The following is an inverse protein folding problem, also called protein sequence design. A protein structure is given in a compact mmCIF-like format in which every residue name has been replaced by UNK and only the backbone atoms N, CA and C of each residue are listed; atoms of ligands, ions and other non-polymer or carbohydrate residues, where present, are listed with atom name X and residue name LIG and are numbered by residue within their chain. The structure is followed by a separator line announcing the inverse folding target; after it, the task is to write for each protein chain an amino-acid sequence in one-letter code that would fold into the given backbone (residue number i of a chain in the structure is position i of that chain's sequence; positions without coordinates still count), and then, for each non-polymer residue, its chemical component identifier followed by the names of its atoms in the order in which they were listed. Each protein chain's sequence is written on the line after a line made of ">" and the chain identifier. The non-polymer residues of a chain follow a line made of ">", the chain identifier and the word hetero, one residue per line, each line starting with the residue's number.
data_IF_745454099097
#
_entry.id   IF_745454099097
#
_cell.length_a   1.000
_cell.length_b   1.000
_cell.length_c   1.000
_cell.angle_alpha   90.00
_cell.angle_beta   90.00
_cell.angle_gamma   90.00
#
_symmetry.space_group_name_H-M   'P 1'
#
loop_
_entity.id
_entity.type
_entity.pdbx_description
1 polymer ?
#
# COMPACT_ATOMS: atom_id res chain seq x y z
N UNK A 1 9.68 20.14 -1.18
CA UNK A 1 8.55 19.70 -0.97
C UNK A 1 7.83 21.51 -0.74
N UNK A 2 6.81 21.64 -1.51
CA UNK A 2 6.35 23.17 -1.21
C UNK A 2 5.28 22.63 -0.01
N UNK A 3 5.55 23.19 1.10
CA UNK A 3 4.89 22.73 2.49
C UNK A 3 3.86 23.54 2.47
N UNK A 4 2.59 22.71 2.50
CA UNK A 4 1.01 23.20 2.05
C UNK A 4 0.44 24.26 3.02
N UNK A 5 0.72 25.62 2.70
CA UNK A 5 0.15 26.94 3.29
C UNK A 5 -0.61 26.66 4.35
N UNK A 6 -1.04 27.74 5.16
CA UNK A 6 -2.37 28.09 5.98
C UNK A 6 -3.28 28.30 5.29
N UNK A 7 -2.99 29.29 4.08
CA UNK A 7 -3.65 30.29 3.52
C UNK A 7 -4.41 28.81 2.14
N UNK A 8 -3.62 27.97 1.73
CA UNK A 8 -4.14 27.05 1.36
C UNK A 8 -5.27 26.19 1.98
N UNK A 9 -4.95 25.71 2.87
CA UNK A 9 -5.57 24.89 3.76
C UNK A 9 -7.39 25.42 3.74
N UNK A 10 -6.84 26.98 4.19
CA UNK A 10 -8.06 28.06 4.82
C UNK A 10 -8.77 28.08 2.99
N UNK A 11 -8.55 28.38 2.24
CA UNK A 11 -8.76 28.65 1.01
C UNK A 11 -9.68 27.09 0.40
N UNK A 12 -9.05 25.98 0.16
CA UNK A 12 -9.69 24.90 0.22
C UNK A 12 -10.96 24.46 1.02
N UNK A 13 -10.96 24.98 1.97
CA UNK A 13 -12.32 25.02 3.29
C UNK A 13 -11.96 23.65 4.12
N UNK A 14 -10.85 23.45 4.44
CA UNK A 14 -10.39 22.20 5.14
C UNK A 14 -10.78 22.81 6.55
N UNK A 15 -10.64 23.77 6.87
CA UNK A 15 -11.06 24.50 8.55
C UNK A 15 -12.74 23.63 8.58
N UNK A 16 -13.57 23.69 7.63
CA UNK A 16 -14.94 23.41 8.08
C UNK A 16 -15.21 21.98 8.28
N UNK A 17 -15.82 21.81 9.74
CA UNK A 17 -16.41 20.29 10.19
C UNK A 17 -17.84 20.17 9.76
N UNK A 18 -18.25 19.44 10.68
CA UNK A 18 -19.67 18.92 11.20
C UNK A 18 -20.65 19.90 11.83
N UNK A 19 -22.08 19.60 11.65
CA UNK A 19 -22.43 20.17 12.90
C UNK A 19 -22.65 19.95 14.24
N UNK A 20 -22.53 20.32 15.50
CA UNK A 20 -22.34 20.08 16.81
C UNK A 20 -23.00 18.83 17.20
N UNK A 21 -23.88 18.55 17.22
CA UNK A 21 -25.07 17.26 16.99
C UNK A 21 -24.12 16.13 16.59
N UNK A 22 -23.54 16.09 15.77
CA UNK A 22 -22.62 15.30 15.21
C UNK A 22 -21.09 14.87 15.12
N UNK A 23 -21.06 15.49 16.32
CA UNK A 23 -19.64 15.80 16.68
C UNK A 23 -19.02 14.08 17.18
N UNK A 24 -17.56 13.87 17.23
CA UNK A 24 -16.96 13.11 18.27
C UNK A 24 -16.25 13.68 19.46
N UNK A 25 -16.39 13.19 20.59
CA UNK A 25 -15.57 14.08 22.03
C UNK A 25 -14.37 13.78 21.58
N UNK A 26 -13.63 12.87 20.98
CA UNK A 26 -12.24 12.84 20.99
C UNK A 26 -11.43 13.46 19.83
N UNK A 27 -12.55 14.23 19.18
CA UNK A 27 -11.87 15.26 18.39
C UNK A 27 -11.71 16.74 19.11
N UNK A 28 -12.36 16.80 20.25
CA UNK A 28 -12.14 18.19 21.08
C UNK A 28 -10.47 19.05 21.31
N UNK A 29 -9.90 18.09 20.68
CA UNK A 29 -8.09 18.58 20.63
C UNK A 29 -7.98 19.32 19.38
N UNK A 30 -8.56 18.77 18.26
CA UNK A 30 -8.30 19.28 16.98
C UNK A 30 -9.27 20.40 16.79
N UNK A 31 -10.37 20.42 17.54
CA UNK A 31 -11.33 21.95 17.18
C UNK A 31 -10.80 22.88 18.05
N UNK A 32 -10.77 23.81 16.67
CA UNK A 32 -10.79 25.56 17.57
C UNK A 32 -11.72 26.01 18.05
N UNK A 33 -13.24 25.99 17.14
CA UNK A 33 -14.36 26.98 17.74
C UNK A 33 -15.45 26.23 17.28
N UNK A 34 -16.74 26.92 17.24
CA UNK A 34 -17.96 26.56 16.83
C UNK A 34 -18.28 27.96 16.59
N UNK A 35 -18.85 27.87 15.18
CA UNK A 35 -19.37 29.05 14.52
C UNK A 35 -20.48 28.72 13.82
N UNK A 36 -21.79 29.68 14.06
CA UNK A 36 -23.06 29.82 13.34
C UNK A 36 -23.46 27.58 13.91
N UNK A 37 -22.90 26.98 13.99
CA UNK A 37 -23.38 25.69 14.77
C UNK A 37 -22.65 24.68 14.26
N UNK A 38 -21.89 25.52 13.56
CA UNK A 38 -20.36 24.26 12.44
C UNK A 38 -19.09 24.67 13.60
N UNK A 39 -18.29 23.56 13.49
CA UNK A 39 -17.02 23.08 14.27
C UNK A 39 -16.24 23.36 13.44
N UNK A 40 -15.08 24.37 13.78
CA UNK A 40 -13.87 24.43 12.60
C UNK A 40 -12.88 24.16 13.59
N UNK A 41 -12.42 23.34 12.69
CA UNK A 41 -10.71 22.69 12.85
C UNK A 41 -9.69 23.55 12.86
N UNK A 42 -8.75 23.67 13.96
CA UNK A 42 -7.82 23.87 14.28
C UNK A 42 -6.27 23.59 12.56
N UNK A 43 -6.45 24.52 11.84
CA UNK A 43 -5.59 24.29 10.50
C UNK A 43 -4.13 24.50 10.93
N UNK A 44 -3.83 24.82 12.09
CA UNK A 44 -2.19 24.78 12.50
C UNK A 44 -2.06 23.44 13.13
N UNK A 45 -3.03 22.31 14.06
CA UNK A 45 -2.53 21.03 14.27
C UNK A 45 -3.13 20.53 12.88
N UNK A 46 -4.34 20.45 12.07
CA UNK A 46 -3.91 20.13 10.54
C UNK A 46 -2.54 19.92 9.55
N UNK A 47 -1.85 21.41 9.59
CA UNK A 47 -0.69 21.50 9.01
C UNK A 47 -0.10 20.32 9.87
N UNK A 48 0.81 20.43 10.63
CA UNK A 48 1.63 19.40 11.61
C UNK A 48 1.27 18.04 11.40
N UNK A 49 -0.05 17.60 11.50
CA UNK A 49 -0.66 16.28 11.31
C UNK A 49 -0.31 15.65 9.53
N UNK A 50 -0.70 16.81 8.73
CA UNK A 50 -0.45 16.57 7.48
C UNK A 50 1.21 16.38 6.79
N UNK A 51 2.02 16.89 7.60
CA UNK A 51 3.87 17.22 7.62
C UNK A 51 4.02 16.14 8.29
N UNK A 52 3.85 15.51 9.36
CA UNK A 52 3.42 13.68 10.06
C UNK A 52 3.16 12.75 8.76
N UNK A 53 2.08 12.98 8.63
CA UNK A 53 1.52 11.87 7.45
C UNK A 53 2.16 11.95 5.89
N UNK A 54 2.84 12.73 5.76
CA UNK A 54 3.51 13.34 4.29
C UNK A 54 5.00 12.52 4.42
N UNK A 55 5.74 12.28 5.67
CA UNK A 55 6.90 12.06 5.66
C UNK A 55 6.92 10.62 6.05
N UNK A 56 5.62 10.16 6.79
CA UNK A 56 5.86 8.94 6.65
C UNK A 56 5.40 7.91 5.20
N UNK A 57 4.33 8.57 4.43
CA UNK A 57 4.38 8.18 3.01
C UNK A 57 5.55 8.28 2.30
N UNK A 58 5.95 9.47 2.62
CA UNK A 58 8.01 9.33 1.78
C UNK A 58 8.50 8.00 2.17
N UNK A 59 8.69 7.93 3.25
CA UNK A 59 9.69 6.98 3.50
C UNK A 59 8.97 5.69 3.01
N UNK A 60 7.54 5.31 3.11
CA UNK A 60 6.84 3.83 2.73
C UNK A 60 7.01 3.78 1.49
N UNK A 61 7.01 4.96 0.23
CA UNK A 61 7.44 5.34 -0.62
C UNK A 61 8.59 4.55 -1.28
N UNK A 62 9.68 5.33 -0.44
CA UNK A 62 11.46 5.21 -0.67
C UNK A 62 11.70 3.62 -0.34
N UNK A 63 10.93 3.36 0.83
CA UNK A 63 11.26 1.65 0.69
C UNK A 63 10.41 0.84 -0.66
N UNK A 64 9.94 1.44 -1.40
CA UNK A 64 9.30 0.50 -2.30
C UNK A 64 7.99 0.13 -2.09
N UNK A 65 7.29 0.21 -0.98
CA UNK A 65 6.04 -0.26 -0.17
C UNK A 65 4.93 0.32 -1.25
N UNK A 66 3.82 -0.30 -1.26
CA UNK A 66 2.68 0.00 -2.37
C UNK A 66 1.90 0.45 -0.45
N UNK A 67 1.21 1.47 -0.90
CA UNK A 67 -0.25 2.30 -0.26
C UNK A 67 -1.36 2.10 -1.08
N UNK A 68 -2.42 1.73 -0.34
CA UNK A 68 -3.60 1.84 -1.05
C UNK A 68 -4.73 2.98 -0.17
N UNK A 69 -5.13 3.95 -1.70
CA UNK A 69 -6.27 4.48 -1.38
C UNK A 69 -7.72 4.01 -1.42
N UNK A 70 -8.31 4.37 -0.65
CA UNK A 70 -9.95 4.07 -0.37
C UNK A 70 -10.61 5.40 0.07
N UNK A 71 -11.32 5.24 -0.80
CA UNK A 71 -12.58 6.98 -0.88
C UNK A 71 -13.96 6.06 -1.60
N UNK A 72 -14.90 5.87 -0.97
CA UNK A 72 -16.37 5.86 -2.13
C UNK A 72 -17.15 6.84 -2.03
N UNK A 73 -16.61 8.07 -1.47
CA UNK A 73 -17.40 9.13 -0.87
C UNK A 73 -17.66 10.01 -2.51
N UNK A 74 -18.50 10.36 -3.04
CA UNK A 74 -19.08 11.00 -4.51
C UNK A 74 -17.74 12.28 -4.68
N UNK A 75 -17.61 13.10 -3.60
CA UNK A 75 -16.65 14.02 -3.80
C UNK A 75 -15.07 13.65 -3.96
N UNK A 76 -14.96 12.50 -3.47
CA UNK A 76 -13.46 11.96 -3.61
C UNK A 76 -13.42 10.95 -4.35
N UNK A 77 -14.04 10.16 -5.17
CA UNK A 77 -14.11 9.57 -6.08
C UNK A 77 -13.10 9.49 -7.60
N UNK A 78 -14.00 10.56 -8.27
CA UNK A 78 -13.00 11.46 -9.62
C UNK A 78 -11.24 11.52 -9.36
N UNK A 79 -11.36 12.51 -7.74
CA UNK A 79 -9.98 12.94 -7.33
C UNK A 79 -8.91 11.89 -6.97
N UNK A 80 -9.47 10.86 -6.48
CA UNK A 80 -8.25 10.26 -5.87
C UNK A 80 -8.56 8.94 -7.35
N UNK A 81 -9.11 8.85 -8.10
CA UNK A 81 -9.06 8.33 -9.31
C UNK A 81 -7.62 8.59 -10.19
N UNK A 82 -8.11 9.93 -10.30
CA UNK A 82 -7.08 10.94 -10.88
C UNK A 82 -5.63 10.73 -10.74
N UNK A 83 -5.72 11.45 -9.30
CA UNK A 83 -4.15 11.85 -9.03
C UNK A 83 -3.54 10.64 -8.35
N UNK A 84 -4.23 9.53 -8.29
CA UNK A 84 -3.74 8.29 -6.79
C UNK A 84 -2.88 7.31 -8.41
N UNK A 85 -3.78 7.71 -9.59
CA UNK A 85 -3.09 6.90 -10.56
C UNK A 85 -2.20 7.35 -11.54
N UNK A 86 -2.14 8.65 -11.50
CA UNK A 86 -0.88 9.40 -11.76
C UNK A 86 0.54 8.98 -11.11
N UNK A 87 0.64 8.31 -9.99
CA UNK A 87 1.80 7.93 -9.46
C UNK A 87 1.56 6.01 -9.18
N UNK A 88 0.70 5.57 -9.59
CA UNK A 88 0.40 4.42 -10.20
C UNK A 88 0.78 3.48 -8.71
N UNK A 89 -0.23 4.07 -7.57
CA UNK A 89 -0.59 3.13 -6.33
C UNK A 89 -1.93 2.91 -6.72
N UNK A 90 -2.46 1.74 -5.98
CA UNK A 90 -3.41 1.16 -5.82
C UNK A 90 -4.49 1.90 -5.39
N UNK A 91 -6.22 2.03 -5.80
CA UNK A 91 -6.81 2.87 -5.26
C UNK A 91 -8.05 2.09 -5.11
N UNK A 92 -8.98 2.38 -4.16
CA UNK A 92 -10.87 1.71 -4.20
C UNK A 92 -11.62 2.82 -4.17
N UNK A 93 -12.20 3.36 -5.46
CA UNK A 93 -13.29 4.04 -5.33
C UNK A 93 -14.91 3.91 -5.56
N UNK A 94 -15.05 2.77 -6.09
CA UNK A 94 -16.11 1.90 -5.82
C UNK A 94 -16.05 1.41 -4.25
N UNK A 95 -17.58 0.43 -4.01
CA UNK A 95 -18.22 -0.36 -2.37
C UNK A 95 -16.76 -0.79 -1.96
N UNK A 96 -15.93 -0.56 -1.42
CA UNK A 96 -15.02 -1.81 -0.30
C UNK A 96 -15.88 -3.08 -0.29
N UNK A 97 -15.71 -4.37 -0.57
CA UNK A 97 -16.05 -5.59 -0.02
C UNK A 97 -15.42 -5.72 1.32
N UNK A 98 -16.12 -6.24 2.42
CA UNK A 98 -15.42 -6.87 3.22
C UNK A 98 -14.92 -8.41 3.02
N UNK A 99 -13.91 -8.23 3.88
CA UNK A 99 -12.97 -9.24 3.79
C UNK A 99 -11.73 -8.79 2.74
N UNK A 100 -11.90 -7.54 2.28
CA UNK A 100 -10.99 -6.91 1.19
C UNK A 100 -9.33 -7.34 1.96
N UNK A 101 -8.67 -7.21 3.20
CA UNK A 101 -7.46 -7.51 3.42
C UNK A 101 -7.21 -8.55 4.07
N UNK A 102 -8.51 -8.85 4.93
CA UNK A 102 -8.49 -10.05 5.81
C UNK A 102 -8.47 -11.41 5.12
N UNK A 103 -9.29 -11.35 3.85
CA UNK A 103 -9.33 -12.49 3.08
C UNK A 103 -8.56 -12.61 1.27
N UNK A 104 -7.57 -11.32 1.80
CA UNK A 104 -7.26 -11.83 0.87
C UNK A 104 -6.99 -12.13 -0.95
N UNK A 105 -7.31 -14.06 -0.05
CA UNK A 105 -7.06 -14.85 -0.94
C UNK A 105 -7.63 -14.87 -1.82
N UNK A 106 -9.11 -14.37 -1.08
CA UNK A 106 -10.40 -14.65 -2.31
C UNK A 106 -10.64 -13.64 -2.91
N UNK A 107 -10.29 -12.51 -2.87
CA UNK A 107 -10.19 -11.37 -3.36
C UNK A 107 -9.24 -11.28 -5.07
N UNK A 108 -7.64 -11.89 -4.51
CA UNK A 108 -7.12 -12.44 -5.69
C UNK A 108 -7.55 -13.28 -6.55
N UNK A 109 -8.25 -14.48 -6.15
CA UNK A 109 -9.32 -15.08 -6.92
C UNK A 109 -10.41 -14.77 -7.78
N UNK A 110 -10.57 -13.39 -7.36
CA UNK A 110 -11.96 -12.40 -8.09
C UNK A 110 -11.20 -11.46 -9.18
N UNK A 111 -9.52 -10.96 -9.12
CA UNK A 111 -8.67 -10.84 -9.57
C UNK A 111 -8.41 -11.57 -10.81
N UNK A 112 -7.98 -13.05 -10.56
CA UNK A 112 -7.48 -13.96 -11.61
C UNK A 112 -8.69 -14.02 -12.61
N UNK A 113 -9.78 -14.02 -12.01
CA UNK A 113 -10.66 -14.55 -12.91
C UNK A 113 -11.24 -13.30 -13.97
N UNK A 114 -10.88 -11.99 -13.64
CA UNK A 114 -10.65 -10.41 -14.33
C UNK A 114 -10.00 -10.96 -15.74
N UNK A 115 -8.53 -11.18 -15.25
CA UNK A 115 -7.73 -11.41 -16.30
C UNK A 115 -7.90 -13.10 -17.07
N UNK A 116 -8.57 -13.43 -16.53
CA UNK A 116 -8.58 -14.88 -17.72
C UNK A 116 -10.18 -14.57 -18.28
N UNK A 117 -10.73 -13.66 -17.99
CA UNK A 117 -12.30 -12.68 -18.94
C UNK A 117 -11.44 -12.11 -20.13
N UNK A 118 -10.16 -11.14 -19.78
CA UNK A 118 -9.66 -10.76 -20.66
C UNK A 118 -8.98 -11.27 -21.63
N UNK A 119 -8.23 -12.81 -21.13
CA UNK A 119 -8.12 -13.53 -21.69
C UNK A 119 -8.84 -14.40 -23.08
N UNK A 120 -9.99 -15.06 -22.47
CA UNK A 120 -10.98 -15.49 -23.50
C UNK A 120 -11.62 -14.66 -24.13
N UNK A 121 -11.47 -13.04 -24.08
CA UNK A 121 -12.08 -12.09 -25.06
C UNK A 121 -11.18 -11.91 -26.17
N UNK A 122 -10.06 -12.19 -26.08
CA UNK A 122 -9.27 -12.10 -26.88
C UNK A 122 -8.66 -13.58 -28.09
N UNK A 123 -9.21 -14.56 -27.48
CA UNK A 123 -9.50 -15.93 -28.23
C UNK A 123 -10.55 -16.05 -28.52
N UNK A 124 -10.62 -16.59 -30.08
CA UNK A 124 -11.56 -16.92 -31.16
C UNK A 124 -12.40 -17.71 -30.49
N UNK A 125 -12.40 -18.68 -29.26
CA UNK A 125 -13.32 -19.27 -28.39
C UNK A 125 -14.56 -18.28 -28.20
N UNK A 126 -14.25 -17.01 -27.89
CA UNK A 126 -15.20 -15.64 -27.61
C UNK A 126 -16.34 -15.24 -28.90
N UNK A 127 -15.83 -15.68 -29.83
CA UNK A 127 -16.27 -15.23 -31.04
C UNK A 127 -17.82 -16.39 -31.19
N UNK A 128 -16.95 -17.51 -31.25
CA UNK A 128 -17.92 -18.58 -31.08
C UNK A 128 -18.82 -18.72 -29.92
N UNK A 129 -19.43 -17.91 -28.73
CA UNK A 129 -20.31 -17.52 -27.78
C UNK A 129 -20.90 -16.79 -28.31
N UNK A 130 -22.77 -16.89 -28.17
CA UNK A 130 -23.66 -16.20 -28.47
C UNK A 130 -23.73 -14.83 -27.68
N UNK A 131 -24.70 -14.20 -28.47
CA UNK A 131 -24.62 -12.69 -28.29
C UNK A 131 -24.98 -12.24 -26.83
N UNK A 132 -26.10 -13.87 -25.76
CA UNK A 132 -25.98 -12.84 -24.80
C UNK A 132 -25.02 -13.31 -23.62
N UNK A 133 -24.09 -14.64 -24.41
CA UNK A 133 -23.44 -14.45 -23.41
C UNK A 133 -22.04 -13.97 -22.83
N UNK A 134 -21.65 -13.25 -24.08
CA UNK A 134 -20.69 -12.19 -24.63
C UNK A 134 -21.22 -11.14 -24.03
N UNK A 135 -22.43 -10.61 -24.24
CA UNK A 135 -23.03 -9.73 -23.12
C UNK A 135 -22.74 -10.02 -21.54
N UNK A 136 -22.86 -11.28 -21.22
CA UNK A 136 -22.94 -11.28 -19.46
C UNK A 136 -21.42 -11.29 -18.99
N UNK A 137 -20.04 -11.76 -19.94
CA UNK A 137 -19.01 -11.68 -19.79
C UNK A 137 -18.34 -10.39 -19.99
N UNK A 138 -18.82 -9.33 -20.86
CA UNK A 138 -18.89 -7.89 -21.04
C UNK A 138 -19.24 -7.36 -19.47
N UNK A 139 -20.62 -7.76 -19.51
CA UNK A 139 -20.84 -7.10 -17.91
C UNK A 139 -20.37 -7.29 -16.76
N UNK A 140 -19.43 -8.76 -16.62
CA UNK A 140 -18.87 -9.25 -15.18
C UNK A 140 -17.41 -8.52 -15.47
N UNK A 141 -17.03 -8.46 -16.81
CA UNK A 141 -15.47 -7.66 -16.78
C UNK A 141 -16.00 -6.15 -16.59
N UNK A 142 -16.83 -5.92 -17.33
CA UNK A 142 -17.07 -4.01 -16.26
C UNK A 142 -17.34 -3.82 -14.74
N UNK A 143 -18.13 -4.78 -14.40
CA UNK A 143 -18.28 -4.73 -13.12
C UNK A 143 -16.40 -5.19 -12.05
N UNK A 144 -16.26 -6.02 -13.05
CA UNK A 144 -15.02 -6.76 -11.82
C UNK A 144 -13.95 -5.34 -11.75
N UNK A 145 -13.72 -4.69 -13.76
CA UNK A 145 -12.83 -3.20 -13.87
C UNK A 145 -12.93 -2.18 -12.57
N UNK A 146 -13.87 -2.14 -12.55
CA UNK A 146 -14.68 -0.50 -11.64
C UNK A 146 -14.70 -1.18 -10.35
N UNK A 147 -14.36 -2.14 -10.33
CA UNK A 147 -14.14 -2.67 -8.52
C UNK A 147 -12.78 -2.67 -8.10
N UNK A 148 -11.99 -3.54 -8.99
CA UNK A 148 -10.82 -4.19 -8.28
C UNK A 148 -9.66 -3.79 -9.80
N UNK A 149 -9.89 -3.13 -10.91
CA UNK A 149 -8.90 -2.67 -11.81
C UNK A 149 -7.78 -2.11 -11.22
N UNK A 150 -7.63 -1.53 -10.31
CA UNK A 150 -6.70 -0.87 -10.14
C UNK A 150 -5.58 -1.34 -8.80
N UNK A 151 -6.43 -2.77 -8.68
CA UNK A 151 -5.98 -3.73 -7.62
C UNK A 151 -5.26 -5.11 -8.18
N UNK A 152 -5.49 -5.12 -10.00
CA UNK A 152 -4.95 -6.16 -10.55
C UNK A 152 -3.17 -6.62 -10.44
N UNK A 153 -2.85 -5.19 -9.78
CA UNK A 153 -1.30 -5.27 -10.17
C UNK A 153 -0.64 -5.60 -8.98
N UNK A 154 -1.50 -5.76 -7.31
CA UNK A 154 -1.73 -6.29 -6.41
C UNK A 154 -1.30 -7.44 -5.73
N UNK A 155 -0.11 -7.94 -6.28
CA UNK A 155 0.33 -9.54 -5.28
C UNK A 155 0.05 -9.90 -3.69
N UNK A 156 0.68 -8.88 -3.26
CA UNK A 156 0.97 -8.86 -2.01
C UNK A 156 -0.21 -7.72 -1.18
N UNK A 157 -0.41 -7.67 0.55
CA UNK A 157 -1.28 -6.59 0.86
C UNK A 157 -0.67 -5.36 1.08
N UNK A 158 -0.97 -4.65 0.78
CA UNK A 158 -0.24 -3.28 1.07
C UNK A 158 -0.06 -3.03 2.51
N UNK A 159 0.99 -1.79 2.26
CA UNK A 159 2.01 -1.43 3.66
C UNK A 159 1.11 -0.16 4.57
N UNK A 160 0.54 0.07 3.80
CA UNK A 160 -0.24 1.12 4.26
C UNK A 160 -1.70 1.57 3.74
N UNK A 161 -2.69 1.98 4.56
CA UNK A 161 -4.07 2.46 3.61
C UNK A 161 -3.92 3.78 3.91
N UNK A 162 -4.73 4.93 3.13
CA UNK A 162 -5.05 6.27 2.90
C UNK A 162 -6.56 6.18 2.83
N UNK A 163 -7.54 7.09 3.95
CA UNK A 163 -8.90 6.63 3.86
C UNK A 163 -9.51 7.76 4.06
N UNK A 164 -10.23 8.23 3.23
CA UNK A 164 -11.36 9.32 3.33
C UNK A 164 -12.20 9.18 3.45
N UNK A 165 -12.82 10.01 4.76
CA UNK A 165 -13.78 9.40 5.95
C UNK A 165 -14.17 8.27 6.57
N UNK A 166 -13.60 8.35 7.79
CA UNK A 166 -13.42 7.29 8.50
C UNK A 166 -14.89 6.85 9.01
N UNK A 167 -15.65 7.06 9.37
CA UNK A 167 -16.91 6.59 9.36
C UNK A 167 -17.43 6.02 8.20
N UNK A 168 -17.57 6.43 6.81
CA UNK A 168 -18.00 6.25 5.54
C UNK A 168 -17.26 4.33 5.47
N UNK A 169 -15.64 4.36 5.97
CA UNK A 169 -15.12 3.37 5.25
C UNK A 169 -14.42 2.42 6.71
N UNK A 170 -15.52 2.82 7.93
CA UNK A 170 -15.30 1.84 8.87
C UNK A 170 -14.81 0.53 9.17
N UNK A 171 -15.21 0.08 7.89
CA UNK A 171 -15.00 -1.62 7.63
C UNK A 171 -13.13 -1.88 6.68
N UNK A 172 -13.11 -0.88 5.97
CA UNK A 172 -12.10 -1.10 5.50
C UNK A 172 -10.74 -0.61 6.58
N UNK A 173 -11.09 0.24 7.85
CA UNK A 173 -10.13 0.54 9.08
C UNK A 173 -9.98 -0.59 9.80
N UNK A 174 -11.13 -1.34 10.38
CA UNK A 174 -11.27 -2.41 10.83
C UNK A 174 -10.81 -3.61 10.73
N UNK A 175 -10.61 -4.08 9.40
CA UNK A 175 -9.68 -4.53 8.39
C UNK A 175 -8.16 -4.44 8.58
N UNK A 176 -7.65 -3.54 7.91
CA UNK A 176 -6.56 -2.81 8.26
C UNK A 176 -5.96 -2.94 10.20
N UNK A 177 -6.60 -2.61 10.93
CA UNK A 177 -6.24 -2.89 12.40
C UNK A 177 -6.39 -4.40 12.66
N UNK A 178 -7.17 -5.16 11.98
CA UNK A 178 -6.79 -6.20 12.43
C UNK A 178 -5.86 -6.95 12.25
N UNK A 179 -5.07 -6.50 11.07
CA UNK A 179 -3.77 -7.12 10.15
C UNK A 179 -2.44 -6.09 10.53
N UNK A 180 -2.68 -5.07 11.72
CA UNK A 180 -1.82 -4.34 11.74
C UNK A 180 -1.37 -3.24 10.63
N UNK A 181 -1.63 -3.12 10.13
CA UNK A 181 -1.57 -2.05 8.78
C UNK A 181 -1.74 -0.76 9.03
N UNK A 182 -0.51 0.13 8.82
CA UNK A 182 -0.84 1.27 9.30
C UNK A 182 -1.81 2.08 8.52
N UNK A 183 -2.62 3.01 9.02
CA UNK A 183 -3.92 4.02 9.26
C UNK A 183 -3.43 5.12 8.65
N UNK A 184 -3.75 5.73 7.79
CA UNK A 184 -3.63 7.34 7.42
C UNK A 184 -5.20 7.40 6.56
N UNK A 185 -5.90 8.78 7.40
CA UNK A 185 -7.31 8.90 7.63
C UNK A 185 -7.05 10.32 7.59
N UNK A 186 -8.12 11.30 6.48
CA UNK A 186 -8.73 12.44 6.80
C UNK A 186 -9.85 12.49 7.88
N UNK A 187 -9.65 13.09 8.73
CA UNK A 187 -10.49 12.93 10.17
C UNK A 187 -11.43 13.99 10.77
N UNK A 188 -12.83 14.28 10.14
CA UNK A 188 -13.48 15.42 10.16
C UNK A 188 -14.13 15.36 11.70
N UNK A 189 -14.76 15.75 12.33
CA UNK A 189 -14.98 16.25 13.63
C UNK A 189 -16.17 15.40 14.19
N UNK A 190 -16.66 14.67 13.74
CA UNK A 190 -17.73 13.53 13.49
C UNK A 190 -17.10 12.10 14.00
N UNK A 191 -15.88 12.05 13.46
CA UNK A 191 -14.71 10.70 13.43
C UNK A 191 -13.94 10.76 14.67
N UNK A 192 -13.71 9.19 14.97
CA UNK A 192 -12.72 8.75 15.93
C UNK A 192 -11.07 9.20 15.40
N UNK A 193 -10.34 10.23 15.97
CA UNK A 193 -9.12 10.49 15.26
C UNK A 193 -8.36 9.03 15.96
N UNK A 194 -8.93 8.21 17.59
CA UNK A 194 -7.73 7.45 17.93
C UNK A 194 -7.59 5.98 17.64
N UNK A 195 -8.82 5.74 16.42
CA UNK A 195 -8.42 4.47 15.78
C UNK A 195 -7.62 4.57 14.91
N UNK A 196 -6.95 5.75 14.07
CA UNK A 196 -6.12 6.16 12.94
C UNK A 196 -4.67 6.36 14.01
N UNK A 197 -3.35 5.60 12.39
CA UNK A 197 -2.40 5.83 13.57
C UNK A 197 -1.66 7.49 13.05
N UNK A 198 -1.69 7.91 11.71
CA UNK A 198 -1.60 8.84 11.12
C UNK A 198 -3.04 9.78 10.81
N UNK A 199 -3.86 10.25 11.84
CA UNK A 199 -5.00 11.13 11.72
C UNK A 199 -4.68 12.76 11.16
N UNK A 200 -5.29 13.26 9.74
CA UNK A 200 -5.05 14.39 9.26
C UNK A 200 -6.72 15.35 9.47
N UNK A 201 -6.71 15.79 10.58
CA UNK A 201 -8.08 16.87 10.99
C UNK A 201 -8.46 17.83 9.88
N UNK A 202 -9.48 17.20 9.51
CA UNK A 202 -10.00 18.10 7.85
C UNK A 202 -11.13 17.71 7.69
N UNK A 203 -11.99 18.62 6.92
CA UNK A 203 -13.10 18.78 5.90
C UNK A 203 -13.32 17.36 4.87
N UNK A 204 -13.79 16.19 5.26
CA UNK A 204 -13.66 15.38 3.85
C UNK A 204 -15.04 15.23 3.17
N UNK A 205 -15.88 16.35 3.20
CA UNK A 205 -17.14 16.65 2.27
C UNK A 205 -17.22 17.91 0.85
N UNK A 206 -15.69 18.41 1.36
CA UNK A 206 -15.32 19.31 0.18
C UNK A 206 -14.51 18.99 -0.68
N UNK A 207 -15.28 19.12 -2.26
CA UNK A 207 -14.13 18.41 -2.62
C UNK A 207 -12.51 19.00 -3.31
N UNK A 208 -12.55 20.26 -2.80
CA UNK A 208 -11.22 21.01 -2.84
C UNK A 208 -10.41 20.79 -1.89
N UNK A 209 -11.14 20.90 -0.36
CA UNK A 209 -9.89 20.07 0.98
C UNK A 209 -9.57 18.49 0.07
N UNK A 210 -10.24 17.70 0.11
CA UNK A 210 -10.11 16.66 -0.57
C UNK A 210 -8.73 16.42 -1.55
N UNK A 211 -8.75 17.01 -2.64
CA UNK A 211 -8.05 17.23 -3.58
C UNK A 211 -6.47 17.94 -3.01
N UNK A 212 -6.80 19.15 -2.14
CA UNK A 212 -5.46 19.62 -1.51
C UNK A 212 -4.72 18.18 -0.32
N UNK A 213 -5.50 17.78 0.58
CA UNK A 213 -4.97 16.65 1.03
C UNK A 213 -4.38 15.66 -0.01
N UNK A 214 -5.14 15.15 -0.82
CA UNK A 214 -4.37 13.85 -1.54
C UNK A 214 -3.59 14.29 -2.12
N UNK A 215 -3.38 15.42 -2.78
CA UNK A 215 -2.30 16.33 -3.94
C UNK A 215 -1.18 15.75 -3.21
N UNK A 216 -1.03 16.33 -1.61
CA UNK A 216 -0.01 16.67 -0.75
C UNK A 216 0.35 15.35 -0.56
N UNK A 217 -0.53 14.54 -0.69
CA UNK A 217 0.28 13.11 0.00
C UNK A 217 0.94 12.16 -1.19
N UNK A 218 0.26 12.47 -2.63
CA UNK A 218 0.69 11.89 -3.73
C UNK A 218 2.04 12.44 -4.36
N UNK A 219 2.21 13.91 -3.89
CA UNK A 219 3.58 14.42 -4.59
C UNK A 219 4.40 13.72 -3.26
N UNK A 220 4.17 13.82 -2.23
CA UNK A 220 5.00 13.04 -0.82
C UNK A 220 5.79 11.36 -1.30
N UNK A 221 4.82 10.74 -2.13
CA UNK A 221 5.04 9.27 -2.52
C UNK A 221 5.58 9.61 -4.15
N UNK A 222 5.77 10.10 -4.60
CA UNK A 222 6.31 10.98 -5.97
C UNK A 222 7.48 11.45 -5.64
N UNK A 223 7.88 12.03 -4.50
CA UNK A 223 9.26 12.33 -3.99
C UNK A 223 9.94 11.11 -3.47
N UNK A 224 9.47 10.56 -2.64
CA UNK A 224 9.75 9.22 -1.76
C UNK A 224 10.31 8.39 -2.88
N UNK A 225 9.60 7.76 -4.08
CA UNK A 225 9.78 7.12 -5.28
C UNK A 225 11.27 7.88 -6.01
N UNK A 226 11.16 9.05 -6.19
CA UNK A 226 12.52 9.83 -7.13
C UNK A 226 13.55 9.53 -6.12
N UNK A 227 13.54 9.81 -5.25
CA UNK A 227 14.67 9.40 -3.71
C UNK A 227 14.94 7.67 -4.27
N UNK A 228 14.00 6.75 -4.56
CA UNK A 228 14.28 5.76 -4.75
C UNK A 228 15.01 4.99 -5.71
N UNK A 229 14.78 5.98 -6.35
CA UNK A 229 15.04 5.43 -8.24
C UNK A 229 16.98 6.06 -8.17
N UNK A 230 16.99 7.60 -7.57
CA UNK A 230 18.34 8.54 -7.49
C UNK A 230 19.19 7.42 -6.80
N UNK A 231 18.65 7.23 -5.89
CA UNK A 231 19.32 6.25 -4.81
C UNK A 231 19.73 4.43 -5.42
N UNK A 232 19.21 4.19 -6.15
CA UNK A 232 19.52 2.34 -6.92
C UNK A 232 20.25 2.94 -7.81
N UNK A 233 20.33 4.23 -8.67
CA UNK A 233 21.40 4.50 -9.89
C UNK A 233 22.54 5.13 -9.30
N UNK A 234 22.78 5.38 -8.29
CA UNK A 234 24.24 5.80 -7.38
C UNK A 234 24.81 4.22 -7.19
N UNK A 235 24.27 3.57 -6.61
CA UNK A 235 24.68 1.91 -6.52
C UNK A 235 25.18 1.36 -7.60
N UNK A 236 24.57 1.69 -8.91
CA UNK A 236 24.74 1.28 -10.12
C UNK A 236 26.34 1.49 -10.35
N UNK A 237 26.25 2.61 -10.27
CA UNK A 237 27.82 3.83 -10.41
C UNK A 237 28.59 3.22 -9.61
N UNK A 238 28.85 3.05 -8.39
CA UNK A 238 29.62 2.57 -7.39
C UNK A 238 29.98 1.59 -7.74
N UNK A 239 29.47 0.48 -8.43
CA UNK A 239 29.90 -0.68 -8.58
C UNK A 239 30.51 -0.95 -9.81
N UNK A 240 30.58 -0.09 -10.85
CA UNK A 240 30.65 -0.68 -12.30
C UNK A 240 32.91 0.76 -11.53
N UNK A 241 32.54 1.13 -11.10
CA UNK A 241 33.77 1.79 -10.65
C UNK A 241 34.71 0.95 -9.42
N UNK A 242 33.99 0.16 -9.25
CA UNK A 242 35.10 -0.91 -8.21
C UNK A 242 35.63 -2.31 -8.79
N UNK A 243 35.14 -2.49 -10.22
CA UNK A 243 35.83 -3.38 -11.20
C UNK A 243 37.44 -3.57 -11.97
N UNK A 244 37.52 -2.07 -11.71
CA UNK A 244 38.91 -1.16 -12.25
C UNK A 244 40.01 -1.28 -11.94
N UNK A 245 40.21 -1.77 -10.69
CA UNK A 245 41.55 -1.88 -9.79
C UNK A 245 42.07 -2.78 -9.23
N UNK A 246 42.16 -4.05 -9.71
CA UNK A 246 42.88 -5.40 -9.34
C UNK A 246 43.55 -5.84 -10.99
N UNK A 247 44.56 -5.10 -11.26
CA UNK A 247 45.40 -5.49 -11.94
C UNK A 247 45.98 -4.50 -12.41
N UNK A 248 47.46 -4.16 -11.38
CA UNK A 248 48.68 -3.98 -11.09
C UNK A 248 48.96 -4.26 -9.78
N UNK A 249 49.61 -5.23 -9.44
CA UNK A 249 51.24 -4.85 -8.92
C UNK A 249 51.87 -6.52 -8.63
N UNK A 250 53.01 -7.19 -9.74
CA UNK A 250 53.81 -7.70 -9.43
C UNK A 250 54.93 -7.07 -9.12
N UNK A 251 55.62 -7.82 -7.73
CA UNK A 251 57.03 -7.77 -7.86
C UNK A 251 57.97 -9.09 -8.14
N UNK A 252 58.96 -9.16 -8.93
CA UNK A 252 59.85 -10.12 -9.04
C UNK A 252 60.69 -10.26 -7.92
N UNK A 253 61.16 -11.27 -7.69
CA UNK A 253 62.27 -11.62 -6.63
C UNK A 253 62.71 -12.82 -6.98
N UNK A 254 63.73 -13.15 -7.70
CA UNK A 254 64.41 -14.20 -8.41
C UNK A 254 65.14 -15.56 -6.85
N UNK A 255 65.45 -16.61 -7.91
CA UNK A 255 65.66 -17.71 -7.24
C UNK A 255 66.55 -17.84 -5.88
N UNK A 256 66.20 -19.43 -4.75
CA UNK A 256 67.73 -19.74 -4.69
C UNK A 256 66.92 -21.14 -4.34
N UNK A 257 67.35 -22.20 -4.76
CA UNK A 257 67.07 -23.78 -4.28
C UNK A 257 67.39 -24.09 -3.12
N UNK A 258 66.74 -25.07 -2.38
CA UNK A 258 67.74 -26.26 -1.81
C UNK A 258 66.31 -27.44 -1.48
N UNK A 259 66.73 -28.67 -1.69
CA UNK A 259 66.56 -29.59 -1.08
C UNK A 259 65.55 -30.04 0.12
N UNK A 260 64.55 -30.77 0.08
CA UNK A 260 63.82 -31.85 1.19
C UNK A 260 62.76 -32.24 1.54
N UNK A 261 62.99 -34.02 0.58
CA UNK A 261 61.79 -34.84 0.57
C UNK A 261 61.47 -35.18 2.31
N UNK A 262 59.76 -35.62 1.44
CA UNK A 262 59.77 -36.99 2.45
C UNK A 262 58.12 -36.83 2.73
N UNK A 263 56.89 -37.72 2.08
CA UNK A 263 56.22 -38.40 3.00
C UNK A 263 55.27 -38.59 3.55
N UNK A 264 53.79 -39.10 3.42
CA UNK A 264 52.84 -39.21 4.05
C UNK A 264 51.64 -39.31 3.52
N UNK A 265 51.14 -39.94 2.40
CA UNK A 265 50.11 -41.71 3.11
C UNK A 265 48.48 -40.75 3.74
N UNK A 266 47.75 -40.85 3.12
CA UNK A 266 46.88 -42.01 2.93
C UNK A 266 45.75 -41.77 3.11
N UNK A 267 44.68 -42.25 2.65
CA UNK A 267 43.06 -41.59 2.56
C UNK A 267 42.15 -42.63 2.95
N UNK A 268 40.86 -42.60 2.99
CA UNK A 268 39.72 -43.31 3.32
C UNK A 268 38.35 -42.74 4.34
N UNK A 269 37.26 -43.28 4.38
CA UNK A 269 36.43 -43.85 3.29
C UNK A 269 35.10 -43.71 3.97
N UNK A 270 34.01 -43.78 2.98
CA UNK A 270 33.12 -44.61 2.86
C UNK A 270 32.24 -44.57 3.84
N UNK A 271 30.52 -44.07 3.37
CA UNK A 271 29.13 -45.13 4.03
C UNK A 271 28.85 -44.84 4.95
N UNK A 272 26.79 -44.68 4.70
CA UNK A 272 26.74 -44.88 5.78
C UNK A 272 25.07 -44.87 5.79
N UNK A 273 23.91 -45.63 4.75
CA UNK A 273 22.72 -45.14 4.97
C UNK A 273 21.83 -45.81 6.23
N UNK A 274 21.15 -45.09 6.77
CA UNK A 274 20.25 -45.88 7.44
C UNK A 274 18.84 -44.92 7.64
N UNK A 275 17.44 -46.28 7.42
CA UNK A 275 16.32 -45.26 7.32
C UNK A 275 15.64 -45.12 8.73
N UNK A 276 14.73 -44.75 8.19
CA UNK A 276 13.56 -44.64 8.44
C UNK A 276 12.98 -44.22 10.25
N UNK A 277 12.11 -43.42 10.13
CA UNK A 277 11.03 -43.11 11.69
C UNK A 277 9.76 -42.48 10.71
N UNK A 278 9.05 -43.07 10.76
CA UNK A 278 7.32 -43.12 10.90
C UNK A 278 6.84 -42.21 12.21
N UNK A 279 6.61 -41.02 11.92
CA UNK A 279 5.66 -40.36 13.16
C UNK A 279 4.18 -40.72 13.26
N UNK A 280 3.49 -41.38 14.07
CA UNK A 280 1.93 -41.65 14.30
C UNK A 280 1.52 -40.55 14.19
N UNK A 281 0.40 -40.64 13.42
CA UNK A 281 -1.24 -40.01 13.18
C UNK A 281 -2.05 -40.43 14.55
N UNK A 282 -2.28 -38.63 15.58
CA UNK A 282 -3.01 -39.44 15.99
C UNK A 282 -4.87 -39.13 15.95
N UNK A 283 -5.53 -39.96 15.92
CA UNK A 283 -7.28 -39.74 15.75
C UNK A 283 -7.77 -38.97 16.37
N UNK A 284 -8.65 -38.41 15.57
CA UNK A 284 -9.85 -37.12 15.34
C UNK A 284 -10.76 -37.68 16.25
N UNK A 285 -11.47 -37.15 17.42
CA UNK A 285 -12.74 -37.00 18.21
C UNK A 285 -13.79 -36.84 17.45
N UNK A 286 -15.09 -37.67 17.40
CA UNK A 286 -16.19 -37.44 16.73
C UNK A 286 -16.87 -35.87 18.03
N UNK A 287 -17.41 -34.94 16.75
CA UNK A 287 -18.15 -34.30 16.86
C UNK A 287 -19.61 -34.60 17.27
N UNK A 288 -20.69 -34.57 18.56
CA UNK A 288 -21.95 -35.11 19.03
C UNK A 288 -22.61 -33.25 18.50
N UNK A 289 -23.73 -33.44 17.60
CA UNK A 289 -24.31 -32.73 17.24
C UNK A 289 -25.79 -32.11 18.41
N UNK A 290 -25.85 -31.84 18.71
CA UNK A 290 -26.61 -30.38 19.51
C UNK A 290 -27.33 -29.18 19.17
#
# INVERSE_FOLDING_TARGET
>A
MSKVTFDELLDAGVHFGHLRRKWNPNMAPYIFMERNGIHIIDLYKTQVKLEEASNAMRQLARSGKKVLFVATKKQAKAIVAEEVAKVGMPYVTERWPGGMLTNFATIRKAVRKMVNIDKLMVSDSYLNLSKRERLQIQREREKLEKNLGSIADLNRLPSAIFVVDVIKEHIAIAEARKLNIPTFAIVDTNSNPNIIDFPIPGNDDASKSISLIIRAMTEAIEEGMNERKLSKDKSHDDKDSDEDDDFNNGPNFDDEEEEGSKKGAGPGAKKGEGEGAQKNKRPRKPVSKK
#
